data_IF_229836559253
#
_entry.id   IF_229836559253
#
_cell.length_a   1.000
_cell.length_b   1.000
_cell.length_c   1.000
_cell.angle_alpha   90.00
_cell.angle_beta   90.00
_cell.angle_gamma   90.00
#
_symmetry.space_group_name_H-M   'P 1'
#
loop_
_entity.id
_entity.type
_entity.pdbx_description
1 polymer ?
#
# COMPACT_ATOMS: atom_id res chain seq x y z
N UNK A 1 -14.57 13.11 18.97
CA UNK A 1 -15.27 12.42 17.24
C UNK A 1 -13.75 10.75 18.12
N UNK A 2 -13.79 9.82 17.71
CA UNK A 2 -13.78 8.31 18.02
C UNK A 2 -12.63 8.29 16.57
N UNK A 3 -11.39 7.89 16.68
CA UNK A 3 -10.31 7.57 16.26
C UNK A 3 -10.50 6.11 15.71
N UNK A 4 -10.25 5.72 14.59
CA UNK A 4 -10.88 4.23 14.03
C UNK A 4 -10.69 4.41 12.14
N UNK A 5 -10.32 2.64 12.40
CA UNK A 5 -10.13 2.19 11.19
C UNK A 5 -11.43 1.61 10.31
N UNK A 6 -11.31 1.63 9.26
CA UNK A 6 -12.36 1.29 8.37
C UNK A 6 -11.93 0.08 7.06
N UNK A 7 -12.36 -0.82 6.99
CA UNK A 7 -11.59 -2.14 6.05
C UNK A 7 -13.39 -2.03 4.93
N UNK A 8 -12.95 -1.14 3.84
CA UNK A 8 -14.29 -1.17 2.94
C UNK A 8 -13.81 -2.11 1.21
N UNK A 9 -14.67 -2.59 0.92
CA UNK A 9 -14.56 -2.72 -0.54
C UNK A 9 -14.68 -1.54 -1.46
N UNK A 10 -13.42 -1.07 -1.98
CA UNK A 10 -13.98 -0.10 -2.99
C UNK A 10 -14.75 -0.63 -4.59
N UNK A 11 -15.81 -0.51 -4.55
CA UNK A 11 -16.15 -0.96 -6.46
C UNK A 11 -15.62 -0.09 -7.36
N UNK A 12 -15.54 -0.90 -8.47
CA UNK A 12 -14.61 -0.12 -9.86
C UNK A 12 -15.83 1.00 -10.20
N UNK A 13 -15.11 1.96 -11.45
CA UNK A 13 -15.43 2.93 -11.75
C UNK A 13 -15.35 4.10 -11.07
N UNK A 14 -14.78 4.30 -9.71
CA UNK A 14 -14.60 5.08 -9.06
C UNK A 14 -13.39 5.67 -8.33
N UNK A 15 -13.09 6.71 -8.56
CA UNK A 15 -11.73 6.72 -7.61
C UNK A 15 -11.24 6.51 -6.07
N UNK A 16 -10.52 6.52 -5.63
CA UNK A 16 -10.24 6.56 -4.13
C UNK A 16 -10.42 7.65 -3.47
N UNK A 17 -10.24 8.28 -3.88
CA UNK A 17 -10.71 9.86 -2.92
C UNK A 17 -11.99 10.14 -3.31
N UNK A 18 -12.51 10.15 -4.56
CA UNK A 18 -14.09 10.12 -4.37
C UNK A 18 -14.82 9.56 -3.40
N UNK A 19 -14.17 8.19 -3.52
CA UNK A 19 -15.32 7.14 -2.76
C UNK A 19 -14.83 7.71 -1.28
N UNK A 20 -13.54 7.29 -0.79
CA UNK A 20 -13.65 8.17 0.73
C UNK A 20 -14.34 9.54 1.17
N UNK A 21 -14.69 10.11 0.01
CA UNK A 21 -15.30 11.56 0.20
C UNK A 21 -16.77 11.03 0.31
N UNK A 22 -17.16 10.77 0.04
CA UNK A 22 -18.60 9.71 0.27
C UNK A 22 -18.85 8.97 1.75
N UNK A 23 -17.87 8.41 1.90
CA UNK A 23 -17.90 7.53 2.87
C UNK A 23 -17.98 8.77 3.93
N UNK A 24 -17.10 9.67 3.94
CA UNK A 24 -17.10 10.71 4.92
C UNK A 24 -18.63 11.49 5.29
N UNK A 25 -19.00 11.71 4.32
CA UNK A 25 -20.38 12.07 4.36
C UNK A 25 -21.36 11.21 5.20
N UNK A 26 -21.35 10.00 4.70
CA UNK A 26 -22.27 9.27 5.16
C UNK A 26 -22.12 8.78 6.59
N UNK A 27 -21.03 9.06 7.19
CA UNK A 27 -20.32 8.18 8.39
C UNK A 27 -20.07 9.41 9.70
N UNK A 28 -20.15 11.11 9.30
CA UNK A 28 -19.65 12.35 9.26
C UNK A 28 -18.64 12.47 9.80
N UNK A 29 -17.37 12.07 8.73
CA UNK A 29 -16.42 12.13 9.54
C UNK A 29 -15.27 13.82 9.22
N UNK A 30 -14.92 13.83 10.37
CA UNK A 30 -14.40 14.96 10.43
C UNK A 30 -12.86 15.41 9.14
N UNK A 31 -12.18 14.04 9.37
CA UNK A 31 -10.98 13.79 8.54
C UNK A 31 -10.85 12.58 8.49
N UNK A 32 -10.92 12.42 6.91
CA UNK A 32 -10.49 11.07 6.46
C UNK A 32 -9.27 10.84 5.52
N UNK A 33 -8.90 9.48 5.15
CA UNK A 33 -7.70 9.35 4.23
C UNK A 33 -7.65 8.03 4.53
N UNK A 34 -6.68 7.30 3.58
CA UNK A 34 -6.68 5.88 3.10
C UNK A 34 -5.34 5.78 2.77
N UNK A 35 -4.79 4.28 3.43
CA UNK A 35 -3.76 3.25 3.50
C UNK A 35 -3.41 3.03 1.96
N UNK A 36 -3.18 3.59 0.89
CA UNK A 36 -3.01 3.49 -0.57
C UNK A 36 -3.99 3.05 -1.36
N UNK A 37 -3.80 4.06 -2.46
CA UNK A 37 -4.21 4.28 -3.71
C UNK A 37 -4.99 2.98 -4.51
N UNK A 38 -6.38 2.51 -4.94
CA UNK A 38 -6.52 1.62 -5.91
C UNK A 38 -6.83 2.93 -6.98
N UNK A 39 -6.93 2.58 -8.25
CA UNK A 39 -6.91 3.23 -9.51
C UNK A 39 -8.53 2.85 -9.35
N UNK A 40 -9.24 3.89 -10.78
CA UNK A 40 -10.95 3.61 -10.91
C UNK A 40 -11.33 2.02 -11.24
N UNK A 41 -10.33 1.94 -12.29
CA UNK A 41 -10.74 0.35 -12.61
C UNK A 41 -10.42 -0.44 -11.53
N UNK A 42 -9.55 -0.30 -10.45
CA UNK A 42 -9.27 -1.55 -9.67
C UNK A 42 -10.90 -1.60 -8.46
N UNK A 43 -10.82 -2.64 -7.97
CA UNK A 43 -11.72 -2.65 -6.70
C UNK A 43 -10.98 -3.65 -5.84
N UNK A 44 -11.70 -4.04 -4.49
CA UNK A 44 -11.43 -4.17 -2.94
C UNK A 44 -11.10 -3.69 -2.07
N UNK A 45 -10.00 -4.54 -1.61
CA UNK A 45 -9.76 -3.90 0.01
C UNK A 45 -8.86 -2.77 0.08
N UNK A 46 -9.88 -1.58 0.43
CA UNK A 46 -9.41 0.02 1.17
C UNK A 46 -9.55 -0.23 2.87
N UNK A 47 -8.29 0.11 2.97
CA UNK A 47 -7.70 0.71 4.66
C UNK A 47 -8.40 2.47 4.14
N UNK A 48 -9.67 2.70 5.19
CA UNK A 48 -10.07 3.93 5.52
C UNK A 48 -9.37 4.22 6.96
N UNK A 49 -8.87 5.57 7.26
CA UNK A 49 -9.04 6.54 8.37
C UNK A 49 -9.75 7.14 8.48
N UNK A 50 -10.11 7.33 9.91
CA UNK A 50 -11.00 8.32 10.39
C UNK A 50 -10.16 9.11 11.54
N UNK A 51 -10.79 10.73 11.89
CA UNK A 51 -9.71 11.29 12.40
C UNK A 51 -8.58 11.34 13.08
N UNK A 52 -8.39 11.43 13.94
CA UNK A 52 -6.72 11.32 14.11
C UNK A 52 -6.49 10.02 13.75
N UNK A 53 -6.94 8.96 13.27
CA UNK A 53 -6.30 7.53 12.63
C UNK A 53 -5.72 7.75 11.23
N UNK A 54 -5.61 9.29 10.77
CA UNK A 54 -4.68 9.46 9.37
C UNK A 54 -3.55 9.69 9.82
N UNK A 55 -3.14 10.29 11.09
CA UNK A 55 -1.51 10.08 11.44
C UNK A 55 -0.70 8.72 11.55
N UNK A 56 -1.40 7.75 10.83
CA UNK A 56 -1.29 6.46 11.11
C UNK A 56 -0.80 6.03 9.34
N UNK A 57 -0.91 6.55 8.55
CA UNK A 57 -0.67 6.73 7.47
C UNK A 57 0.25 5.84 6.77
N UNK A 58 1.66 5.82 7.09
CA UNK A 58 2.84 5.94 6.93
C UNK A 58 2.69 4.45 7.26
N UNK A 59 2.03 3.88 8.53
CA UNK A 59 2.68 2.57 9.30
C UNK A 59 1.88 2.35 8.27
N UNK A 60 0.61 2.14 7.67
CA UNK A 60 -0.50 1.41 6.58
C UNK A 60 0.05 1.13 5.75
N UNK A 61 0.44 2.39 4.93
CA UNK A 61 0.98 2.49 3.40
C UNK A 61 1.71 1.20 3.45
N UNK A 62 2.53 0.91 4.44
CA UNK A 62 4.21 0.26 4.53
C UNK A 62 3.55 -1.00 4.35
N UNK A 63 2.26 -1.73 4.45
CA UNK A 63 1.74 -3.00 4.48
C UNK A 63 2.20 -3.41 3.23
N UNK A 64 1.89 -5.15 3.21
CA UNK A 64 2.07 -5.68 1.74
C UNK A 64 0.72 -6.02 1.29
N UNK A 65 0.74 -6.35 0.19
CA UNK A 65 -0.65 -6.35 -0.59
C UNK A 65 -0.81 -8.16 -1.70
N UNK A 66 -1.84 -8.40 -1.06
CA UNK A 66 -2.63 -9.41 -2.59
C UNK A 66 -3.24 -9.18 -3.20
N UNK A 67 -3.22 -9.49 -4.99
CA UNK A 67 -3.86 -8.87 -5.51
C UNK A 67 -4.37 -10.02 -6.53
N UNK A 68 -5.85 -10.24 -6.91
CA UNK A 68 -5.80 -10.70 -8.06
C UNK A 68 -5.77 -10.14 -9.03
N UNK A 69 -5.18 -10.61 -10.51
CA UNK A 69 -4.75 -9.76 -11.38
C UNK A 69 -5.33 -10.64 -13.02
N UNK A 70 -5.76 -9.59 -13.54
CA UNK A 70 -6.37 -10.12 -15.25
C UNK A 70 -5.69 -9.17 -15.60
N UNK A 71 -5.00 -9.45 -16.88
CA UNK A 71 -4.47 -9.23 -18.26
C UNK A 71 -4.69 -9.94 -19.63
N UNK A 72 -4.91 -8.75 -20.69
CA UNK A 72 -5.22 -9.28 -22.06
C UNK A 72 -4.01 -9.28 -22.65
N UNK A 73 -3.11 -9.97 -23.35
CA UNK A 73 -2.15 -10.14 -24.24
C UNK A 73 -2.54 -9.37 -25.54
N UNK A 74 -1.70 -8.07 -26.47
CA UNK A 74 -1.95 -8.03 -27.83
C UNK A 74 -1.50 -6.73 -27.94
N UNK A 75 -1.88 -6.11 -26.81
CA UNK A 75 -1.80 -4.77 -26.62
C UNK A 75 -0.92 -3.84 -25.71
N UNK A 76 -0.75 -2.64 -25.81
CA UNK A 76 -0.36 -2.32 -24.48
C UNK A 76 -0.84 -0.37 -24.20
N UNK A 77 -1.65 -0.10 -23.34
CA UNK A 77 -2.15 1.46 -23.58
C UNK A 77 -1.04 2.26 -23.14
N UNK A 78 -1.59 3.59 -22.59
CA UNK A 78 -0.26 4.56 -22.19
C UNK A 78 -0.44 4.78 -21.03
N UNK A 79 -1.69 4.20 -20.27
CA UNK A 79 -2.12 4.25 -18.86
C UNK A 79 -1.53 2.74 -18.47
N UNK A 80 -1.23 2.11 -19.48
CA UNK A 80 -1.04 0.58 -18.51
C UNK A 80 -2.66 -0.63 -18.10
N UNK A 81 -3.71 0.24 -18.55
CA UNK A 81 -5.22 -0.76 -18.09
C UNK A 81 -6.26 -0.14 -18.90
N UNK A 82 -7.27 -0.33 -19.20
CA UNK A 82 -8.75 -0.06 -19.99
C UNK A 82 -8.90 1.06 -20.20
N UNK A 83 -8.07 2.33 -18.98
CA UNK A 83 -8.64 3.59 -19.06
C UNK A 83 -7.90 4.31 -20.23
N UNK A 84 -6.75 3.90 -20.88
CA UNK A 84 -6.37 4.70 -21.53
C UNK A 84 -5.60 4.17 -22.95
N UNK A 85 -5.57 4.82 -24.01
CA UNK A 85 -5.60 4.76 -25.30
C UNK A 85 -4.12 3.68 -25.83
N UNK A 86 -4.63 2.90 -27.02
CA UNK A 86 -3.86 1.65 -26.75
C UNK A 86 -2.49 2.57 -28.07
N UNK A 87 -1.42 2.32 -27.46
CA UNK A 87 0.05 2.42 -27.72
C UNK A 87 0.96 1.73 -28.96
N UNK A 88 0.36 0.35 -28.49
CA UNK A 88 1.39 -0.53 -29.26
C UNK A 88 -0.04 -1.57 -29.43
N UNK A 89 0.45 -2.35 -30.41
CA UNK A 89 -0.46 -3.80 -31.01
C UNK A 89 0.83 -4.66 -31.42
N UNK A 90 0.16 -5.66 -31.09
CA UNK A 90 0.87 -6.64 -31.53
C UNK A 90 0.32 -7.53 -32.60
N UNK A 91 0.75 -7.62 -33.80
CA UNK A 91 -0.16 -7.64 -34.80
C UNK A 91 -0.01 -9.39 -35.75
N UNK A 92 1.06 -10.39 -34.85
CA UNK A 92 1.19 -11.90 -35.37
C UNK A 92 0.00 -12.41 -34.76
N UNK A 93 0.07 -13.50 -34.56
CA UNK A 93 -0.81 -14.13 -34.13
C UNK A 93 -0.14 -14.48 -32.72
N UNK A 94 -0.72 -15.01 -31.81
CA UNK A 94 0.26 -14.73 -30.04
C UNK A 94 0.00 -16.48 -29.90
N UNK A 95 0.26 -17.00 -29.69
CA UNK A 95 0.93 -18.29 -28.78
C UNK A 95 1.82 -18.68 -28.23
N UNK A 96 1.07 -18.41 -26.94
CA UNK A 96 1.62 -18.34 -25.63
C UNK A 96 1.37 -19.98 -24.85
N UNK A 97 2.50 -20.81 -24.49
CA UNK A 97 1.93 -21.94 -23.80
C UNK A 97 1.88 -21.58 -22.41
N UNK A 98 1.56 -22.40 -21.45
CA UNK A 98 1.30 -22.04 -20.15
C UNK A 98 2.49 -22.40 -19.51
N UNK A 99 3.69 -23.49 -19.57
CA UNK A 99 5.22 -23.43 -19.54
C UNK A 99 5.38 -22.12 -20.02
N UNK A 100 6.02 -21.60 -21.16
CA UNK A 100 6.76 -20.14 -21.17
C UNK A 100 6.00 -18.95 -20.18
N UNK A 101 4.89 -18.87 -20.29
CA UNK A 101 3.85 -18.33 -19.39
C UNK A 101 4.50 -17.86 -18.01
N UNK A 102 4.72 -19.44 -17.05
CA UNK A 102 5.17 -19.83 -15.54
C UNK A 102 6.65 -19.60 -15.56
N UNK A 103 7.18 -19.59 -16.76
CA UNK A 103 8.67 -19.45 -16.45
C UNK A 103 8.86 -17.72 -16.38
N UNK A 104 8.38 -17.39 -17.38
CA UNK A 104 8.38 -15.47 -17.72
C UNK A 104 7.91 -14.83 -15.82
N UNK A 105 7.05 -15.47 -15.49
CA UNK A 105 6.37 -15.33 -14.20
C UNK A 105 7.51 -15.61 -13.14
N UNK A 106 7.81 -16.65 -12.82
CA UNK A 106 8.77 -16.85 -12.14
C UNK A 106 10.21 -15.94 -12.00
N UNK A 107 10.72 -15.20 -13.37
CA UNK A 107 11.98 -14.03 -13.23
C UNK A 107 11.07 -12.96 -12.54
N UNK A 108 10.37 -12.69 -12.38
CA UNK A 108 9.71 -12.17 -11.22
C UNK A 108 9.30 -11.81 -9.98
N UNK A 109 9.34 -12.93 -9.66
CA UNK A 109 9.80 -13.45 -7.98
C UNK A 109 10.76 -12.94 -7.34
N UNK A 110 11.00 -12.51 -6.37
CA UNK A 110 11.67 -11.84 -5.51
C UNK A 110 11.61 -9.96 -5.23
N UNK A 111 13.26 -9.96 -5.35
CA UNK A 111 13.91 -8.49 -5.06
C UNK A 111 13.89 -7.69 -6.92
N UNK A 112 12.82 -7.09 -7.16
CA UNK A 112 13.38 -6.34 -8.51
C UNK A 112 13.66 -4.87 -8.83
N UNK A 113 13.67 -4.30 -9.87
CA UNK A 113 13.81 -3.02 -9.96
C UNK A 113 12.50 -3.09 -11.32
N UNK A 114 11.65 -2.17 -10.69
CA UNK A 114 10.36 -1.52 -11.41
C UNK A 114 10.23 0.10 -11.95
N UNK A 115 10.26 0.16 -13.19
CA UNK A 115 9.36 1.32 -13.61
C UNK A 115 8.19 2.08 -13.47
N UNK A 116 7.99 2.50 -12.11
CA UNK A 116 7.03 3.43 -12.04
C UNK A 116 5.95 3.69 -13.54
N UNK A 117 4.60 3.40 -13.98
CA UNK A 117 3.62 3.93 -14.34
C UNK A 117 3.62 5.91 -14.25
N UNK A 118 3.33 6.72 -15.33
CA UNK A 118 3.47 7.69 -15.61
C UNK A 118 2.64 7.93 -15.11
N UNK A 119 1.19 7.32 -15.53
CA UNK A 119 -0.03 7.93 -14.32
C UNK A 119 -0.07 7.63 -13.03
N UNK A 120 0.56 7.86 -12.00
CA UNK A 120 1.11 7.70 -10.68
C UNK A 120 0.79 8.83 -9.88
N UNK A 121 0.44 8.62 -8.69
CA UNK A 121 0.67 9.47 -7.54
C UNK A 121 1.80 10.11 -7.30
N UNK A 122 3.26 9.59 -7.69
CA UNK A 122 4.34 10.15 -7.37
C UNK A 122 5.05 11.52 -7.27
N UNK A 123 5.71 11.75 -6.58
CA UNK A 123 5.72 13.55 -7.35
C UNK A 123 7.01 13.53 -7.82
N UNK A 124 7.76 14.34 -8.86
CA UNK A 124 8.98 14.70 -9.66
C UNK A 124 8.96 15.74 -9.52
N UNK A 125 9.92 16.43 -9.05
CA UNK A 125 9.63 18.24 -8.59
C UNK A 125 8.95 19.12 -7.95
N UNK A 126 8.07 18.18 -6.94
CA UNK A 126 6.86 18.67 -6.61
C UNK A 126 5.65 18.64 -6.74
N UNK A 127 5.48 18.37 -8.10
CA UNK A 127 4.38 17.93 -9.12
C UNK A 127 4.17 16.47 -9.65
N UNK A 128 2.80 16.04 -9.18
CA UNK A 128 2.15 14.50 -9.39
C UNK A 128 2.46 14.14 -10.92
N UNK A 129 3.08 13.10 -11.24
CA UNK A 129 3.58 12.38 -12.29
C UNK A 129 2.07 11.87 -13.18
N UNK A 130 0.87 12.33 -12.67
CA UNK A 130 -0.49 11.86 -13.47
C UNK A 130 -0.97 13.57 -14.15
N UNK A 131 -0.14 14.16 -13.16
CA UNK A 131 -0.49 15.59 -13.57
C UNK A 131 0.50 15.82 -15.56
N UNK A 132 1.71 15.56 -15.25
CA UNK A 132 2.53 15.72 -16.52
C UNK A 132 2.01 15.06 -17.34
N UNK A 133 2.08 13.88 -17.37
CA UNK A 133 1.36 13.14 -17.89
C UNK A 133 -0.25 13.33 -18.79
N UNK A 134 -1.02 13.85 -18.09
CA UNK A 134 -2.53 14.41 -18.57
C UNK A 134 -1.79 15.51 -19.77
N UNK A 135 -0.81 16.55 -19.37
CA UNK A 135 -0.13 18.00 -20.26
C UNK A 135 0.76 17.29 -21.56
N UNK A 136 0.82 15.81 -21.16
CA UNK A 136 1.29 15.12 -22.71
C UNK A 136 3.13 15.37 -22.25
N UNK A 137 3.42 15.24 -21.58
CA UNK A 137 4.86 15.74 -21.13
C UNK A 137 5.48 13.91 -20.28
N UNK A 138 6.32 13.68 -21.30
CA UNK A 138 7.28 12.55 -20.88
C UNK A 138 8.36 13.37 -20.06
N UNK A 139 8.21 12.09 -18.91
CA UNK A 139 9.16 12.23 -17.89
C UNK A 139 10.44 10.93 -17.81
N UNK A 140 12.03 10.73 -17.82
CA UNK A 140 12.52 9.74 -17.61
C UNK A 140 12.26 9.71 -16.03
N UNK A 141 11.40 8.54 -15.83
CA UNK A 141 11.57 7.87 -14.31
C UNK A 141 12.46 6.94 -13.84
N UNK A 142 13.07 6.70 -12.72
CA UNK A 142 13.71 6.34 -12.11
C UNK A 142 12.99 4.99 -11.80
N UNK A 143 14.04 3.47 -11.74
CA UNK A 143 13.73 2.21 -11.35
C UNK A 143 13.21 1.86 -9.73
N UNK A 144 12.39 1.81 -9.24
CA UNK A 144 12.37 1.72 -7.65
C UNK A 144 12.15 -0.03 -7.23
N UNK A 145 13.12 0.00 -5.84
CA UNK A 145 13.04 -1.32 -5.72
C UNK A 145 12.06 -1.94 -5.22
N UNK A 146 11.22 -3.22 -5.52
CA UNK A 146 10.77 -3.52 -4.87
C UNK A 146 10.50 -5.35 -4.95
N UNK A 147 9.52 -6.11 -4.47
CA UNK A 147 9.72 -7.42 -4.39
C UNK A 147 8.54 -8.20 -4.31
N UNK A 148 8.31 -8.79 -4.83
CA UNK A 148 6.94 -9.66 -5.46
C UNK A 148 7.61 -11.03 -4.56
N UNK A 149 6.29 -11.69 -3.51
CA UNK A 149 6.96 -12.44 -2.41
C UNK A 149 6.50 -14.04 -3.60
N UNK A 150 5.29 -13.73 -4.04
CA UNK A 150 5.18 -14.61 -5.06
C UNK A 150 3.97 -14.79 -5.96
N UNK A 151 3.67 -15.31 -7.04
CA UNK A 151 2.58 -15.37 -8.32
C UNK A 151 2.54 -16.63 -8.12
N UNK A 152 1.04 -17.05 -8.37
CA UNK A 152 0.50 -18.24 -8.27
C UNK A 152 -1.62 -18.16 -8.80
N UNK A 153 -1.83 -18.88 -8.92
CA UNK A 153 -3.22 -19.09 -9.41
C UNK A 153 -3.29 -18.59 -10.72
N UNK A 154 -2.30 -19.23 -11.78
CA UNK A 154 -2.14 -18.78 -12.91
C UNK A 154 -2.74 -19.59 -13.79
N UNK A 155 -3.88 -18.90 -14.57
CA UNK A 155 -4.89 -19.35 -15.59
C UNK A 155 -4.58 -18.13 -16.83
N UNK A 156 -4.34 -19.55 -17.97
CA UNK A 156 -4.18 -18.69 -19.28
C UNK A 156 -5.36 -19.53 -20.34
N UNK A 157 -6.01 -18.23 -20.57
CA UNK A 157 -7.44 -18.43 -21.74
C UNK A 157 -7.38 -17.46 -22.85
N UNK A 158 -6.76 -17.95 -23.71
CA UNK A 158 -6.31 -17.32 -24.99
C UNK A 158 -5.50 -16.48 -24.93
N UNK A 159 -5.82 -15.17 -25.30
CA UNK A 159 -5.19 -14.05 -24.72
C UNK A 159 -5.22 -13.44 -23.51
N UNK A 160 -5.64 -14.09 -22.20
CA UNK A 160 -6.30 -13.98 -21.13
C UNK A 160 -5.39 -14.62 -19.90
N UNK A 161 -5.12 -13.62 -19.42
CA UNK A 161 -4.33 -14.14 -17.94
C UNK A 161 -4.55 -13.57 -17.40
N UNK A 162 -4.91 -14.61 -16.17
CA UNK A 162 -5.37 -14.56 -14.80
C UNK A 162 -4.18 -14.85 -13.97
N UNK A 163 -3.94 -14.29 -12.68
CA UNK A 163 -2.66 -14.59 -11.77
C UNK A 163 -3.39 -13.46 -10.23
N UNK A 164 -2.51 -14.58 -9.27
CA UNK A 164 -2.44 -13.74 -7.86
C UNK A 164 -1.07 -13.59 -7.71
N UNK A 165 -0.71 -12.28 -7.04
CA UNK A 165 0.21 -11.66 -6.36
C UNK A 165 0.37 -11.13 -5.23
N UNK A 166 1.35 -11.51 -4.75
CA UNK A 166 1.76 -11.36 -3.21
C UNK A 166 3.14 -10.49 -3.02
N UNK A 167 2.77 -9.00 -3.17
CA UNK A 167 4.01 -7.49 -3.25
C UNK A 167 3.98 -6.99 -2.42
N UNK A 168 5.39 -6.20 -2.25
CA UNK A 168 6.03 -5.01 -1.43
C UNK A 168 5.02 -3.75 -1.65
N UNK A 169 4.82 -3.20 -0.63
CA UNK A 169 4.37 -1.60 -0.74
C UNK A 169 4.67 -1.34 -1.63
N UNK A 170 4.37 -0.31 -2.68
CA UNK A 170 5.20 0.53 -3.72
C UNK A 170 4.88 -0.16 -5.06
N UNK A 171 4.58 -1.78 -5.32
CA UNK A 171 4.49 -2.14 -6.60
C UNK A 171 3.67 -1.57 -6.97
N UNK A 172 3.52 -1.03 -8.58
CA UNK A 172 2.38 -1.21 -9.67
C UNK A 172 1.88 -2.25 -10.53
N UNK A 173 1.37 -2.93 -10.15
CA UNK A 173 0.58 -4.32 -11.08
C UNK A 173 0.76 -3.75 -12.25
N UNK A 174 -0.03 -2.45 -12.55
CA UNK A 174 0.44 -2.16 -14.36
C UNK A 174 1.71 -2.27 -14.90
N UNK A 175 2.50 -1.80 -14.06
CA UNK A 175 4.26 -1.76 -14.54
C UNK A 175 4.55 -3.13 -14.57
N UNK A 176 4.00 -3.87 -13.45
CA UNK A 176 4.44 -5.36 -13.70
C UNK A 176 3.42 -6.06 -14.73
N UNK A 177 2.56 -5.93 -15.37
CA UNK A 177 1.95 -5.92 -16.47
C UNK A 177 2.33 -6.15 -17.86
N UNK A 178 2.73 -4.83 -17.75
CA UNK A 178 3.51 -4.39 -18.95
C UNK A 178 4.65 -5.08 -19.21
N UNK A 179 5.87 -4.98 -17.78
CA UNK A 179 7.00 -6.02 -18.46
C UNK A 179 6.56 -7.45 -18.70
N UNK A 180 5.84 -7.70 -18.20
CA UNK A 180 5.66 -9.71 -18.43
C UNK A 180 4.82 -9.58 -19.89
N UNK A 181 4.02 -8.41 -20.32
CA UNK A 181 4.03 -8.78 -21.42
C UNK A 181 5.24 -8.55 -23.07
N UNK A 182 5.81 -7.67 -22.36
CA UNK A 182 7.17 -7.36 -22.90
C UNK A 182 8.11 -8.48 -22.99
N UNK A 183 8.14 -8.95 -21.59
CA UNK A 183 9.02 -10.20 -21.68
C UNK A 183 8.92 -11.11 -22.53
N UNK A 184 6.92 -11.37 -23.03
CA UNK A 184 6.31 -12.45 -23.46
C UNK A 184 6.49 -11.65 -25.04
N UNK A 185 6.88 -10.86 -25.40
CA UNK A 185 6.91 -10.58 -27.17
C UNK A 185 5.40 -9.97 -27.57
N UNK A 186 4.84 -9.75 -26.81
CA UNK A 186 3.64 -9.60 -26.88
C UNK A 186 2.51 -8.21 -27.05
N UNK A 187 3.30 -7.63 -26.01
CA UNK A 187 2.79 -6.84 -25.25
C UNK A 187 1.53 -7.06 -24.14
N UNK A 188 1.11 -6.46 -23.36
CA UNK A 188 -0.16 -6.41 -22.20
C UNK A 188 -0.77 -5.55 -21.67
N UNK A 189 -1.84 -5.70 -21.34
CA UNK A 189 -3.16 -4.59 -20.47
C UNK A 189 -3.27 -5.36 -19.68
N UNK A 190 -3.37 -4.39 -18.65
CA UNK A 190 -4.46 -4.96 -17.00
C UNK A 190 -5.68 -4.53 -17.06
N UNK A 191 -6.78 -5.39 -17.74
CA UNK A 191 -7.60 -5.36 -17.69
C UNK A 191 -9.12 -5.79 -16.60
N UNK A 192 -8.10 -5.66 -15.19
CA UNK A 192 -8.94 -6.00 -14.14
C UNK A 192 -7.69 -5.95 -12.78
N UNK A 193 -8.58 -5.91 -11.71
CA UNK A 193 -7.68 -5.78 -11.08
C UNK A 193 -8.19 -5.63 -9.57
N UNK A 194 -8.03 -6.43 -8.61
CA UNK A 194 -8.94 -6.99 -7.02
C UNK A 194 -8.18 -7.38 -6.42
N UNK A 195 -7.94 -5.97 -5.10
CA UNK A 195 -7.09 -5.95 -4.26
C UNK A 195 -7.57 -6.74 -2.80
N UNK A 196 -7.08 -8.37 -2.95
CA UNK A 196 -7.86 -8.92 -1.82
C UNK A 196 -7.09 -8.83 -0.70
N UNK A 197 -6.30 -8.65 -0.46
CA UNK A 197 -5.74 -8.44 1.40
C UNK A 197 -4.64 -7.06 1.25
N UNK A 198 -4.26 -6.69 2.31
CA UNK A 198 -3.20 -5.54 2.61
C UNK A 198 -2.90 -5.85 4.00
N UNK A 199 -1.81 -6.26 4.80
CA UNK A 199 -1.34 -6.82 6.15
C UNK A 199 -2.17 -7.62 5.94
N UNK A 200 -2.61 -7.68 7.36
CA UNK A 200 -3.80 -8.82 8.27
C UNK A 200 -4.97 -8.91 7.67
N UNK A 201 -5.21 -7.63 7.14
CA UNK A 201 -6.84 -7.46 6.27
C UNK A 201 -7.34 -8.08 5.45
N UNK A 202 -8.16 -9.24 5.30
CA UNK A 202 -8.59 -9.38 4.38
C UNK A 202 -10.30 -9.09 4.00
N UNK A 203 -11.16 -10.06 3.33
CA UNK A 203 -12.61 -10.23 2.88
C UNK A 203 -13.37 -10.07 4.24
N UNK A 204 -12.70 -10.82 4.95
CA UNK A 204 -13.75 -11.32 6.26
C UNK A 204 -13.81 -10.15 6.84
N UNK A 205 -12.88 -9.09 6.93
CA UNK A 205 -13.01 -7.64 7.66
C UNK A 205 -13.75 -6.15 7.30
N UNK A 206 -14.40 -7.18 5.82
CA UNK A 206 -15.21 -5.58 5.13
C UNK A 206 -16.41 -5.14 5.95
N UNK A 207 -15.96 -3.74 5.79
CA UNK A 207 -17.18 -2.99 6.69
C UNK A 207 -17.08 -2.89 8.45
N UNK A 208 -16.06 -3.37 8.39
CA UNK A 208 -15.26 -3.78 10.10
C UNK A 208 -14.88 -2.16 10.61
N UNK A 209 -15.29 -1.92 11.59
CA UNK A 209 -14.61 -0.48 12.77
C UNK A 209 -13.81 -1.02 13.56
N UNK A 210 -12.68 -0.78 13.55
CA UNK A 210 -11.43 -1.32 14.28
C UNK A 210 -10.63 -0.38 14.82
N UNK A 211 -10.28 -0.27 16.02
CA UNK A 211 -9.82 0.56 16.92
C UNK A 211 -8.17 0.36 16.62
N UNK A 212 -7.15 1.89 16.82
CA UNK A 212 -6.07 2.21 16.51
C UNK A 212 -5.34 0.92 17.09
N UNK A 213 -5.70 0.68 18.49
CA UNK A 213 -4.94 -0.06 18.86
C UNK A 213 -4.76 -1.60 18.28
N UNK A 214 -5.81 -2.34 18.06
CA UNK A 214 -6.30 -3.75 17.25
C UNK A 214 -5.27 -3.73 16.10
N UNK A 215 -5.33 -2.68 15.16
CA UNK A 215 -4.57 -2.40 14.08
C UNK A 215 -3.06 -2.42 14.31
N UNK A 216 -2.42 -1.97 15.46
CA UNK A 216 -0.89 -2.11 15.53
C UNK A 216 -0.52 -3.14 15.84
N UNK A 217 0.17 -3.48 15.25
CA UNK A 217 1.38 -4.92 15.78
C UNK A 217 2.68 -4.59 16.73
N UNK A 218 2.50 -3.49 17.36
CA UNK A 218 3.63 -3.13 18.48
C UNK A 218 3.34 -3.80 19.63
N UNK A 219 4.99 -3.81 20.81
CA UNK A 219 4.77 -4.49 21.58
C UNK A 219 4.25 -2.86 22.66
N UNK A 220 3.62 -3.23 23.60
CA UNK A 220 3.35 -2.62 24.85
C UNK A 220 4.37 -2.01 26.00
N UNK A 221 3.54 -0.90 26.54
CA UNK A 221 4.75 0.27 27.22
C UNK A 221 3.32 0.68 28.21
N UNK A 222 3.74 -0.06 29.68
CA UNK A 222 3.20 0.68 30.18
C UNK A 222 3.49 1.78 31.32
N UNK A 223 3.63 2.78 31.08
CA UNK A 223 4.18 4.53 31.89
C UNK A 223 3.44 4.86 32.84
N UNK A 224 4.10 5.55 34.09
CA UNK A 224 3.65 6.33 34.85
C UNK A 224 3.05 8.00 34.50
N UNK A 225 2.29 8.32 35.66
CA UNK A 225 1.99 9.47 35.35
C UNK A 225 2.94 11.06 35.07
N UNK A 226 4.13 10.97 35.83
CA UNK A 226 5.57 11.76 35.04
C UNK A 226 5.73 11.72 33.68
N UNK A 227 5.86 10.40 32.78
CA UNK A 227 6.27 10.57 31.85
C UNK A 227 5.06 10.60 30.90
N UNK A 228 3.69 10.22 31.05
CA UNK A 228 2.53 10.70 30.26
C UNK A 228 2.53 12.34 30.58
N UNK A 229 2.70 13.02 30.81
CA UNK A 229 2.97 14.47 31.15
C UNK A 229 3.59 15.28 30.04
N UNK A 230 5.13 14.39 30.46
CA UNK A 230 6.40 14.58 29.64
C UNK A 230 6.14 14.49 28.41
N UNK A 231 5.51 13.42 27.84
CA UNK A 231 5.49 13.22 26.36
C UNK A 231 4.12 13.64 25.67
N UNK A 232 3.40 14.29 26.84
CA UNK A 232 2.10 14.82 26.02
C UNK A 232 2.53 16.10 26.01
N UNK A 233 3.82 16.77 26.56
CA UNK A 233 4.18 17.98 26.09
C UNK A 233 5.10 18.13 24.97
N UNK A 234 5.42 16.89 24.70
CA UNK A 234 6.31 17.05 23.34
C UNK A 234 8.06 16.71 24.11
N UNK A 235 8.02 16.04 25.09
CA UNK A 235 9.78 16.10 25.67
C UNK A 235 9.81 14.84 25.00
N UNK A 236 11.15 14.76 24.94
CA UNK A 236 11.97 13.63 24.82
C UNK A 236 12.47 13.30 26.21
N UNK A 237 12.75 11.63 26.21
CA UNK A 237 12.93 11.50 27.95
C UNK A 237 14.11 10.47 27.20
N UNK A 238 15.17 10.07 28.12
CA UNK A 238 16.40 9.47 28.50
C UNK A 238 15.73 7.84 29.71
N UNK A 239 15.25 7.02 28.94
CA UNK A 239 15.17 6.32 29.62
C UNK A 239 15.75 4.51 30.16
N UNK A 240 16.34 4.04 31.50
CA UNK A 240 17.07 2.88 31.30
C UNK A 240 15.54 1.80 31.66
N UNK A 241 15.88 1.39 30.03
CA UNK A 241 14.84 0.32 29.63
C UNK A 241 15.46 -1.35 30.14
N UNK A 242 15.61 -1.80 31.83
CA UNK A 242 16.81 -3.03 31.62
C UNK A 242 16.05 -4.59 30.97
N UNK A 243 15.14 -4.65 30.60
CA UNK A 243 14.24 -5.64 30.04
C UNK A 243 14.00 -5.43 28.51
N UNK A 244 14.33 -4.63 27.95
CA UNK A 244 13.98 -4.42 26.62
C UNK A 244 15.44 -4.25 25.65
N UNK A 245 15.49 -5.03 25.10
CA UNK A 245 17.10 -5.04 24.42
C UNK A 245 16.71 -4.33 22.65
N UNK A 246 16.18 -3.15 22.18
CA UNK A 246 15.98 -2.37 20.96
C UNK A 246 17.50 -2.13 20.23
N UNK A 247 17.67 -3.26 19.31
CA UNK A 247 18.88 -2.62 18.79
C UNK A 247 19.11 -1.64 17.68
N UNK A 248 17.50 -1.28 17.65
CA UNK A 248 17.30 -0.52 16.56
C UNK A 248 15.67 0.51 16.79
N UNK A 249 15.42 1.43 16.30
CA UNK A 249 14.69 2.59 16.64
C UNK A 249 13.38 1.46 16.33
N UNK A 250 12.67 1.57 17.43
CA UNK A 250 11.04 0.69 17.36
C UNK A 250 10.13 1.52 18.15
N UNK A 251 8.96 1.46 17.03
CA UNK A 251 7.48 2.13 18.02
C UNK A 251 6.83 1.43 19.12
N UNK A 252 6.20 1.60 19.64
CA UNK A 252 5.78 0.85 21.36
C UNK A 252 4.32 1.94 21.44
N UNK A 253 3.24 0.66 21.68
CA UNK A 253 1.91 1.47 21.92
C UNK A 253 2.40 1.60 23.70
N UNK A 254 1.70 2.86 24.22
CA UNK A 254 1.72 3.65 25.11
C UNK A 254 0.37 3.71 25.99
N UNK A 255 0.41 2.90 27.16
CA UNK A 255 -0.81 2.82 27.94
C UNK A 255 -0.68 3.27 29.34
N UNK A 256 -1.37 4.20 29.71
CA UNK A 256 -1.57 4.67 30.80
C UNK A 256 -2.71 4.54 31.98
N UNK A 257 -3.01 4.44 32.90
CA UNK A 257 -3.73 3.82 33.85
C UNK A 257 -4.81 3.14 32.89
N UNK A 258 -4.25 1.82 32.03
CA UNK A 258 -4.49 0.75 31.25
C UNK A 258 -5.26 0.99 29.82
N UNK A 259 -5.18 2.80 30.28
CA UNK A 259 -5.46 3.11 28.72
C UNK A 259 -4.64 3.33 27.70
N UNK A 260 -4.93 2.98 26.39
CA UNK A 260 -3.95 3.23 24.96
C UNK A 260 -4.03 4.54 25.18
N UNK A 261 -2.85 5.25 25.03
CA UNK A 261 -2.88 6.78 25.13
C UNK A 261 -1.82 6.94 23.58
N UNK A 262 -1.19 6.41 22.55
CA UNK A 262 -1.00 6.50 21.90
C UNK A 262 0.44 5.76 21.04
N UNK A 263 1.64 6.58 20.37
CA UNK A 263 2.89 5.61 20.14
C UNK A 263 3.80 6.52 20.72
N UNK A 264 4.76 5.83 20.75
CA UNK A 264 6.26 6.50 20.77
C UNK A 264 7.11 5.74 20.37
N UNK A 265 8.44 6.23 19.54
CA UNK A 265 9.52 5.98 19.40
C UNK A 265 10.50 5.76 20.12
N UNK A 266 11.37 4.87 20.25
CA UNK A 266 12.18 4.09 21.04
C UNK A 266 13.23 4.15 20.04
N UNK A 267 14.17 4.50 20.68
CA UNK A 267 15.74 4.64 19.95
C UNK A 267 16.81 4.18 21.11
N UNK A 268 17.88 3.39 21.11
CA UNK A 268 18.97 2.92 21.52
C UNK A 268 19.68 3.78 21.20
N UNK A 269 20.25 4.92 22.45
CA UNK A 269 21.49 5.10 22.25
C UNK A 269 23.01 4.90 23.00
N UNK A 270 22.89 4.51 23.97
CA UNK A 270 24.34 3.46 24.48
C UNK A 270 23.81 2.22 25.44
N UNK A 271 24.24 0.77 25.25
CA UNK A 271 23.85 -0.04 26.21
C UNK A 271 22.29 0.04 26.32
N UNK A 272 21.88 -0.10 27.47
CA UNK A 272 20.04 -0.17 28.07
C UNK A 272 19.64 1.29 28.17
N UNK A 273 20.10 2.37 27.71
CA UNK A 273 19.96 3.84 27.30
C UNK A 273 19.25 3.99 26.32
N UNK A 274 18.09 4.57 26.42
CA UNK A 274 17.25 4.10 25.51
C UNK A 274 16.49 6.10 25.11
N UNK A 275 16.45 6.46 23.91
CA UNK A 275 15.84 7.58 23.94
C UNK A 275 14.18 7.59 23.66
N UNK A 276 13.58 8.13 23.95
CA UNK A 276 11.57 7.92 23.74
C UNK A 276 11.49 9.30 23.58
N UNK A 277 10.42 9.25 22.35
CA UNK A 277 9.93 10.30 21.73
C UNK A 277 8.54 9.90 21.51
N UNK A 278 7.48 10.91 21.00
CA UNK A 278 6.28 11.09 21.00
C UNK A 278 6.04 10.52 19.69
N UNK A 279 5.44 9.57 19.17
CA UNK A 279 5.00 9.75 17.73
C UNK A 279 3.89 10.65 17.42
N UNK A 280 3.26 11.02 16.24
CA UNK A 280 2.46 12.20 16.10
C UNK A 280 0.78 11.64 16.53
N UNK A 281 0.91 10.40 16.71
CA UNK A 281 -0.36 9.71 17.14
C UNK A 281 0.26 9.27 18.65
N UNK A 282 -0.50 10.48 19.64
CA UNK A 282 -0.25 10.35 20.89
C UNK A 282 -1.29 11.33 21.28
N UNK A 283 -1.56 10.70 22.69
CA UNK A 283 -2.81 11.71 22.89
C UNK A 283 -3.14 12.51 24.29
#
# INVERSE_FOLDING_TARGET
MEDYILILNKPKNISSFSYIQKIRKEENIKKIGHAGTLDPLAQGLMIVMANGATKLSDYLMKKDKTYLVEMELGYETDTLDLEGEKIKEYKDKIEISVELLTEVLKRYKGKIKQIPPMYSAIKKDGVKLYKLARNGEEVKLEARNIEIYDIYDIDLNDRKITFRCNVSSGTYIRSLVRDIGRDLGCFATMTNLYREQVGKFTKKDFNNKISIEDVLDYPNLNIDEKLYLELKNGMTKILELKDCIYNDSVYVKVYFNDKFVGLVEIKNKIGYTYYIKRHKYFK
#
